data_IF_917240226289
#
_entry.id   IF_917240226289
#
_cell.length_a   1.000
_cell.length_b   1.000
_cell.length_c   1.000
_cell.angle_alpha   90.00
_cell.angle_beta   90.00
_cell.angle_gamma   90.00
#
_symmetry.space_group_name_H-M   'P 1'
#
loop_
_entity.id
_entity.type
_entity.pdbx_description
1 polymer ?
#
# COMPACT_ATOMS: atom_id res chain seq x y z
N UNK A 1 11.29 7.83 2.98
CA UNK A 1 10.06 8.18 1.84
C UNK A 1 9.52 9.76 1.54
N UNK A 2 8.93 9.47 0.39
CA UNK A 2 8.85 11.23 -0.03
C UNK A 2 7.40 11.90 0.54
N UNK A 3 7.26 12.43 1.30
CA UNK A 3 5.46 12.69 2.18
C UNK A 3 4.86 13.37 1.09
N UNK A 4 5.22 14.11 -0.23
CA UNK A 4 4.42 14.72 -1.12
C UNK A 4 4.32 14.09 -2.11
N UNK A 5 5.06 12.65 -2.28
CA UNK A 5 4.44 12.18 -3.42
C UNK A 5 5.05 12.42 -4.70
N UNK A 6 5.69 13.48 -4.86
CA UNK A 6 6.08 14.26 -6.08
C UNK A 6 7.29 13.34 -6.96
N UNK A 7 8.20 12.59 -6.26
CA UNK A 7 9.22 11.95 -6.66
C UNK A 7 8.92 10.33 -6.94
N UNK A 8 7.69 10.10 -5.94
CA UNK A 8 7.40 8.40 -5.74
C UNK A 8 7.45 7.39 -6.94
N UNK A 9 7.42 7.61 -8.12
CA UNK A 9 7.45 7.01 -9.12
C UNK A 9 8.75 6.81 -9.46
N UNK A 10 9.81 8.44 -9.90
CA UNK A 10 11.45 8.14 -9.70
C UNK A 10 11.85 7.19 -8.48
N UNK A 11 11.51 7.39 -7.58
CA UNK A 11 11.93 6.77 -6.70
C UNK A 11 11.90 5.08 -6.62
N UNK A 12 10.88 4.73 -6.93
CA UNK A 12 10.42 3.01 -7.54
C UNK A 12 11.30 2.38 -8.47
N UNK A 13 11.55 3.23 -9.44
CA UNK A 13 12.16 3.48 -10.84
C UNK A 13 13.89 3.32 -10.25
N UNK A 14 14.37 4.03 -9.18
CA UNK A 14 15.62 3.91 -8.57
C UNK A 14 15.61 2.85 -8.07
N UNK A 15 15.03 2.33 -7.14
CA UNK A 15 15.02 0.94 -6.00
C UNK A 15 14.59 -0.48 -7.12
N UNK A 16 14.09 0.15 -8.22
CA UNK A 16 14.23 -1.11 -8.97
C UNK A 16 15.19 -1.74 -10.38
N UNK A 17 16.05 -0.77 -10.14
CA UNK A 17 17.25 -0.37 -11.13
C UNK A 17 18.39 -0.23 -9.78
N UNK A 18 18.43 -0.05 -8.43
CA UNK A 18 19.40 -0.42 -7.58
C UNK A 18 18.98 -2.19 -7.49
N UNK A 19 17.87 -2.93 -7.14
CA UNK A 19 17.83 -4.14 -6.93
C UNK A 19 18.00 -5.49 -8.22
N UNK A 20 18.50 -4.80 -9.11
CA UNK A 20 18.47 -5.16 -10.41
C UNK A 20 20.01 -5.27 -10.59
N UNK A 21 20.85 -4.10 -10.21
CA UNK A 21 22.07 -4.17 -10.37
C UNK A 21 22.76 -4.97 -9.00
N UNK A 22 22.09 -5.34 -7.69
CA UNK A 22 22.27 -5.91 -6.43
C UNK A 22 21.89 -7.60 -6.86
N UNK A 23 21.05 -7.87 -7.50
CA UNK A 23 20.34 -9.65 -7.92
C UNK A 23 19.25 -10.05 -6.57
N UNK A 24 19.00 -8.42 -6.58
CA UNK A 24 17.49 -8.40 -5.41
C UNK A 24 16.60 -8.59 -5.58
N UNK A 25 15.48 -9.35 -5.34
CA UNK A 25 14.03 -9.42 -6.26
C UNK A 25 13.09 -9.71 -5.02
N UNK A 26 13.32 -9.64 -4.03
CA UNK A 26 12.35 -9.65 -2.94
C UNK A 26 11.87 -8.06 -2.54
N UNK A 27 10.93 -7.49 -2.64
CA UNK A 27 10.64 -5.89 -2.29
C UNK A 27 9.24 -5.68 -1.62
N UNK A 28 9.17 -5.06 -0.06
CA UNK A 28 7.69 -4.79 0.37
C UNK A 28 7.52 -3.69 0.25
N UNK A 29 6.64 -2.64 -0.70
CA UNK A 29 6.64 -1.39 -0.77
C UNK A 29 5.38 -0.57 0.37
N UNK A 30 5.42 0.58 0.23
CA UNK A 30 4.38 1.10 1.17
C UNK A 30 3.70 1.95 0.42
N UNK A 31 2.19 1.98 0.13
CA UNK A 31 1.46 2.62 -0.92
C UNK A 31 0.60 3.03 0.02
N UNK A 32 -0.71 3.28 -1.02
CA UNK A 32 -1.37 3.47 0.04
C UNK A 32 -2.88 3.10 -0.68
N UNK A 33 -4.27 3.73 0.11
CA UNK A 33 -5.30 2.60 -0.31
C UNK A 33 -5.94 3.92 -1.31
N UNK A 34 -6.56 3.41 -2.54
CA UNK A 34 -7.30 3.97 -3.51
C UNK A 34 -6.36 4.16 -4.65
N UNK A 35 -5.59 3.93 -4.64
CA UNK A 35 -4.77 3.85 -6.29
C UNK A 35 -5.05 3.02 -7.51
N UNK A 36 -5.69 2.40 -7.12
CA UNK A 36 -6.94 1.50 -7.91
C UNK A 36 -8.34 1.96 -8.13
N UNK A 37 -8.88 2.96 -7.75
CA UNK A 37 -10.24 3.36 -7.60
C UNK A 37 -10.77 2.43 -6.49
N UNK A 38 -10.63 1.62 -5.91
CA UNK A 38 -11.00 0.50 -5.42
C UNK A 38 -11.80 0.78 -3.96
N UNK A 39 -12.00 2.33 -3.23
CA UNK A 39 -12.33 2.54 -2.35
C UNK A 39 -13.97 3.02 -2.69
N UNK A 40 -15.04 2.35 -1.80
CA UNK A 40 -16.58 2.46 -2.59
C UNK A 40 -17.11 3.46 -1.69
N UNK A 41 -18.42 4.21 -2.23
CA UNK A 41 -19.05 4.79 -1.32
C UNK A 41 -18.14 6.17 -1.35
N UNK A 42 -19.37 6.73 -0.34
CA UNK A 42 -18.68 8.38 0.67
C UNK A 42 -17.35 7.90 1.12
N UNK A 43 -16.51 7.36 1.74
CA UNK A 43 -15.48 7.69 1.97
C UNK A 43 -14.33 7.06 1.28
N UNK A 44 -14.61 6.43 -0.30
CA UNK A 44 -13.87 6.52 -1.66
C UNK A 44 -13.79 8.53 -2.20
N UNK A 45 -15.31 8.95 -2.42
CA UNK A 45 -15.45 10.10 -2.93
C UNK A 45 -14.30 11.14 -1.85
N UNK A 46 -14.68 10.83 -0.63
CA UNK A 46 -14.12 11.80 0.40
C UNK A 46 -12.35 11.46 -0.04
N UNK A 47 -11.88 10.12 -0.02
CA UNK A 47 -10.22 10.10 0.04
C UNK A 47 -9.76 10.40 -1.49
N UNK A 48 -10.68 10.17 -2.69
CA UNK A 48 -10.21 11.05 -4.00
C UNK A 48 -10.45 12.70 -4.01
N UNK A 49 -10.99 12.75 -3.15
CA UNK A 49 -11.08 14.68 -3.07
C UNK A 49 -9.83 15.33 -2.37
N UNK A 50 -9.73 14.67 -1.26
CA UNK A 50 -8.48 14.28 0.09
C UNK A 50 -6.81 14.17 -0.25
N UNK A 51 -6.67 13.32 -1.26
CA UNK A 51 -5.44 12.82 -1.51
C UNK A 51 -5.29 13.41 -2.93
N UNK A 52 -6.30 13.71 -3.67
CA UNK A 52 -5.85 14.11 -5.57
C UNK A 52 -5.10 13.74 -6.02
N UNK A 53 -4.34 14.38 -6.86
CA UNK A 53 -3.14 13.73 -7.40
C UNK A 53 -2.07 12.94 -6.52
N UNK A 54 -2.35 12.75 -5.11
CA UNK A 54 -1.19 11.52 -4.51
C UNK A 54 -1.77 10.50 -4.94
N UNK A 55 -3.16 10.02 -5.15
CA UNK A 55 -3.18 8.81 -5.61
C UNK A 55 -2.99 8.50 -7.09
N UNK A 56 -2.75 9.57 -8.55
CA UNK A 56 -2.00 9.32 -9.51
C UNK A 56 -0.35 9.27 -9.50
N UNK A 57 0.18 9.44 -8.59
CA UNK A 57 1.45 9.50 -8.58
C UNK A 57 1.78 8.16 -7.67
N UNK A 58 0.97 7.55 -6.70
CA UNK A 58 1.35 6.46 -6.03
C UNK A 58 1.01 5.27 -6.74
N UNK A 59 -0.05 5.53 -7.39
CA UNK A 59 -0.64 4.57 -8.90
C UNK A 59 0.79 4.14 -9.92
N UNK A 60 1.26 5.19 -10.33
CA UNK A 60 2.21 5.43 -11.30
C UNK A 60 3.40 4.74 -10.52
N UNK A 61 4.30 5.17 -9.11
CA UNK A 61 4.99 4.04 -8.80
C UNK A 61 4.61 2.69 -8.82
N UNK A 62 3.35 2.44 -8.10
CA UNK A 62 3.37 0.90 -7.98
C UNK A 62 3.27 -0.05 -9.17
N UNK A 63 2.88 0.78 -10.08
CA UNK A 63 2.45 0.66 -11.99
C UNK A 63 4.18 -0.29 -12.19
N UNK A 64 5.18 0.45 -11.86
CA UNK A 64 6.29 0.40 -12.31
C UNK A 64 6.78 -1.06 -11.66
N UNK A 65 6.45 -1.07 -10.72
CA UNK A 65 6.95 -2.57 -9.64
C UNK A 65 6.07 -3.75 -10.59
N UNK A 66 4.39 -3.33 -10.71
CA UNK A 66 3.50 -4.12 -11.35
C UNK A 66 4.35 -4.75 -12.19
N UNK A 67 4.83 -3.98 -13.23
CA UNK A 67 5.56 -4.20 -14.50
C UNK A 67 6.77 -4.43 -14.53
N UNK A 68 7.86 -5.10 -13.50
CA UNK A 68 8.75 -5.38 -13.06
C UNK A 68 8.81 -6.84 -13.20
N UNK A 69 9.91 -7.54 -12.20
CA UNK A 69 10.54 -8.95 -12.65
C UNK A 69 10.48 -9.38 -11.27
N UNK A 70 10.34 -7.99 -10.14
CA UNK A 70 10.57 -8.06 -8.33
C UNK A 70 9.62 -8.88 -7.81
N UNK A 71 10.16 -9.94 -6.96
CA UNK A 71 9.18 -10.62 -5.95
C UNK A 71 8.33 -9.59 -5.04
N UNK A 72 8.05 -8.55 -5.65
CA UNK A 72 7.32 -7.84 -5.03
C UNK A 72 6.18 -8.09 -3.95
N UNK A 73 5.75 -7.22 -3.02
CA UNK A 73 4.35 -7.10 -2.69
C UNK A 73 3.99 -5.58 -2.13
N UNK A 74 2.98 -5.48 -2.43
CA UNK A 74 2.76 -3.86 -2.31
C UNK A 74 1.99 -4.05 -1.18
N UNK A 75 1.69 -2.99 -0.23
CA UNK A 75 0.74 -2.68 0.98
C UNK A 75 0.52 -1.27 0.65
N UNK A 76 -1.25 -1.19 0.61
CA UNK A 76 -1.87 -0.12 0.45
C UNK A 76 -2.82 0.23 1.87
N UNK A 77 -2.23 0.42 2.71
CA UNK A 77 -3.12 0.77 4.22
C UNK A 77 -4.23 1.71 4.15
N UNK A 78 -4.83 1.79 4.77
CA UNK A 78 -6.29 2.50 5.42
C UNK A 78 -5.14 3.92 6.02
N UNK A 79 -5.95 5.20 6.14
CA UNK A 79 -5.72 5.95 7.05
C UNK A 79 -4.87 5.66 8.43
N UNK A 80 -3.19 5.97 8.89
CA UNK A 80 -2.63 5.74 9.32
C UNK A 80 -2.84 5.73 11.32
N UNK A 81 -3.25 5.51 11.80
CA UNK A 81 -3.08 6.36 13.11
C UNK A 81 -1.96 5.82 14.25
N UNK A 82 -2.07 6.17 15.23
CA UNK A 82 -0.82 5.56 15.95
C UNK A 82 -1.23 5.14 17.37
N UNK A 83 -2.61 4.25 17.25
CA UNK A 83 -2.83 3.46 18.55
C UNK A 83 -2.36 2.65 18.30
N UNK A 84 -1.73 1.67 19.48
CA UNK A 84 -0.84 0.98 20.21
C UNK A 84 -1.65 -0.37 20.13
N UNK A 85 -1.86 -0.73 18.71
CA UNK A 85 -2.95 -2.33 19.00
C UNK A 85 -2.08 -2.87 17.72
N UNK A 86 -2.48 -4.04 17.47
CA UNK A 86 -2.20 -4.85 15.85
C UNK A 86 -3.73 -5.64 16.05
N UNK A 87 -4.29 -5.03 15.00
CA UNK A 87 -5.45 -5.29 14.49
C UNK A 87 -5.86 -5.04 13.26
N UNK A 88 -5.62 -5.74 12.39
CA UNK A 88 -6.03 -5.43 10.84
C UNK A 88 -6.46 -6.87 10.13
N UNK A 89 -6.98 -6.62 8.94
CA UNK A 89 -7.40 -7.48 8.08
C UNK A 89 -6.96 -7.00 6.33
N UNK A 90 -6.90 -8.05 5.71
CA UNK A 90 -6.45 -7.90 4.51
C UNK A 90 -7.55 -8.13 3.45
N UNK A 91 -7.72 -6.87 2.24
CA UNK A 91 -8.31 -7.36 1.02
C UNK A 91 -7.58 -7.51 -0.20
N UNK A 92 -7.71 -8.34 -1.07
CA UNK A 92 -6.89 -8.41 -2.32
C UNK A 92 -7.13 -7.47 -3.26
N UNK A 93 -6.62 -7.35 -4.37
CA UNK A 93 -6.11 -5.94 -5.57
C UNK A 93 -7.03 -5.33 -5.75
N UNK A 94 -7.97 -6.35 -5.96
CA UNK A 94 -9.20 -6.70 -7.31
C UNK A 94 -10.80 -6.19 -6.06
N UNK A 95 -10.52 -6.52 -4.63
CA UNK A 95 -11.46 -6.28 -4.01
C UNK A 95 -12.16 -5.08 -3.67
N UNK A 96 -13.20 -4.87 -3.11
CA UNK A 96 -13.89 -3.46 -2.56
C UNK A 96 -12.68 -3.14 -1.38
N UNK A 97 -12.41 -1.99 -1.23
CA UNK A 97 -11.17 -1.84 -0.24
C UNK A 97 -12.39 -1.89 1.31
N UNK A 98 -12.09 -2.09 2.35
CA UNK A 98 -13.08 -1.98 3.45
C UNK A 98 -11.77 -1.45 4.62
N UNK A 99 -13.25 -0.91 5.36
CA UNK A 99 -12.44 0.28 6.28
C UNK A 99 -12.23 1.87 6.29
N UNK A 100 -11.72 2.30 7.00
CA UNK A 100 -10.96 3.64 7.16
C UNK A 100 -9.95 3.83 7.49
N UNK A 101 -9.55 2.75 8.61
CA UNK A 101 -8.13 2.94 9.34
C UNK A 101 -7.72 2.37 9.70
N UNK A 102 -6.35 1.82 10.03
CA UNK A 102 -5.64 1.09 10.44
C UNK A 102 -4.57 2.15 11.08
N UNK A 103 -3.42 0.83 11.85
CA UNK A 103 -2.71 1.86 12.84
C UNK A 103 -1.38 1.58 12.41
N UNK A 104 -0.37 2.14 12.76
CA UNK A 104 1.11 2.05 12.10
C UNK A 104 1.42 0.60 12.60
N UNK A 105 1.59 0.38 13.90
CA UNK A 105 1.76 -0.92 14.19
C UNK A 105 1.74 -2.31 13.80
N UNK A 106 0.25 -2.10 13.35
CA UNK A 106 -1.02 -3.06 12.49
C UNK A 106 0.62 -3.25 11.21
N UNK A 107 0.61 -2.09 10.60
CA UNK A 107 1.43 -2.54 9.21
C UNK A 107 2.95 -2.94 9.58
N UNK A 108 3.66 -2.54 10.56
CA UNK A 108 4.86 -2.93 11.45
C UNK A 108 4.90 -4.50 11.16
N UNK A 109 3.91 -4.83 12.00
CA UNK A 109 3.60 -6.48 11.95
C UNK A 109 3.41 -7.18 10.90
N UNK A 110 2.53 -6.37 10.22
CA UNK A 110 2.46 -7.56 8.47
C UNK A 110 3.76 -6.93 7.59
N UNK A 111 4.41 -6.21 7.85
CA UNK A 111 6.00 -6.24 7.29
C UNK A 111 6.85 -7.30 7.69
N UNK A 112 7.14 -7.43 9.20
CA UNK A 112 7.98 -8.50 10.00
C UNK A 112 7.03 -9.66 9.69
N UNK A 113 5.95 -9.90 9.18
CA UNK A 113 5.29 -11.29 9.16
C UNK A 113 5.44 -11.51 7.53
N UNK A 114 5.71 -10.83 6.68
CA UNK A 114 6.12 -10.90 5.25
C UNK A 114 7.91 -11.10 5.05
N UNK A 115 8.79 -10.59 6.01
CA UNK A 115 10.13 -10.94 6.17
C UNK A 115 10.23 -11.93 6.40
N UNK A 116 9.28 -12.59 7.48
CA UNK A 116 9.68 -14.27 8.04
C UNK A 116 9.06 -15.49 6.88
N UNK A 117 8.26 -14.98 6.18
CA UNK A 117 7.69 -15.97 5.30
C UNK A 117 7.97 -15.26 3.73
N UNK A 118 8.97 -15.45 3.18
CA UNK A 118 9.48 -14.54 2.08
C UNK A 118 8.88 -14.95 0.72
N UNK A 119 8.54 -15.79 0.51
CA UNK A 119 7.27 -16.84 -0.66
C UNK A 119 5.91 -16.56 -0.48
N UNK A 120 5.71 -15.61 0.72
CA UNK A 120 3.99 -15.26 0.37
C UNK A 120 3.81 -14.05 0.18
N UNK A 121 2.99 -13.92 -0.47
CA UNK A 121 2.15 -13.01 -1.24
C UNK A 121 2.91 -12.18 -2.25
N UNK A 122 3.20 -12.82 -3.08
CA UNK A 122 4.74 -12.83 -4.04
C UNK A 122 3.63 -11.95 -5.04
N UNK A 123 3.92 -10.87 -5.68
CA UNK A 123 3.87 -10.46 -7.02
C UNK A 123 2.30 -9.84 -6.20
N UNK A 124 2.08 -9.41 -5.45
CA UNK A 124 0.17 -9.43 -4.53
C UNK A 124 0.57 -8.02 -4.42
N UNK A 125 -0.54 -7.00 -4.07
CA UNK A 125 -1.14 -5.59 -3.99
C UNK A 125 -2.34 -6.14 -2.91
N UNK A 126 -1.49 -5.64 -1.35
CA UNK A 126 -2.75 -5.85 -0.12
C UNK A 126 -2.96 -4.51 0.03
N UNK A 127 -4.43 -4.59 0.33
CA UNK A 127 -5.22 -3.81 0.67
C UNK A 127 -5.35 -4.06 2.39
N UNK A 128 -5.26 -3.16 3.34
CA UNK A 128 -5.01 -3.16 4.89
C UNK A 128 -5.58 -1.86 5.73
N UNK A 129 -6.58 -2.67 6.12
CA UNK A 129 -7.48 -1.83 7.32
C UNK A 129 -7.82 -2.64 8.70
N UNK A 130 -7.99 -2.16 9.74
CA UNK A 130 -8.57 -2.66 10.93
C UNK A 130 -10.11 -2.89 11.00
N UNK A 131 -10.42 -4.00 11.46
CA UNK A 131 -11.71 -4.57 11.29
C UNK A 131 -12.83 -3.84 11.82
N UNK A 132 -14.24 -3.39 11.00
CA UNK A 132 -15.20 -2.85 12.15
C UNK A 132 -14.84 -1.14 11.87
N UNK A 133 -14.13 -0.55 10.96
CA UNK A 133 -14.17 0.54 11.11
C UNK A 133 -14.61 1.13 9.71
N UNK A 134 -15.45 0.86 8.96
CA UNK A 134 -16.08 1.31 8.38
C UNK A 134 -17.05 2.36 8.37
N UNK A 135 -16.89 3.54 7.27
CA UNK A 135 -17.74 4.87 7.75
C UNK A 135 -17.42 5.38 6.28
N UNK A 136 -17.22 6.97 6.85
CA UNK A 136 -17.60 8.07 5.08
C UNK A 136 -16.72 8.96 5.44
N UNK A 137 -15.20 8.90 6.37
CA UNK A 137 -14.29 8.89 6.82
C UNK A 137 -13.53 8.48 8.19
N UNK A 138 -12.42 8.57 8.12
CA UNK A 138 -11.39 8.01 9.13
C UNK A 138 -12.08 8.73 10.49
#
# INVERSE_FOLDING_TARGET
>A
ANSAGQNIKQQAETVLKAMHTSGLKRLIWISTLGIYDEVPGKFGQWNNATLGSYLTRYYAAAEVLENSDLDYTIIRPAWLTNKDEIDYEITQRHDPFKGTEVSRKSIAALVVKLTQDPTSNIRTSLGVNKPNTDGDKP
#
